data_IF_716333635102
#
_entry.id   IF_716333635102
#
_cell.length_a   1.000
_cell.length_b   1.000
_cell.length_c   1.000
_cell.angle_alpha   90.00
_cell.angle_beta   90.00
_cell.angle_gamma   90.00
#
_symmetry.space_group_name_H-M   'P 1'
#
loop_
_entity.id
_entity.type
_entity.pdbx_description
1 polymer ?
#
# COMPACT_ATOMS: atom_id res chain seq x y z
N UNK A 1 -8.83 -40.57 23.65
CA UNK A 1 -7.01 -40.70 23.53
C UNK A 1 -6.69 -40.45 22.42
N UNK A 2 -7.22 -41.61 21.51
CA UNK A 2 -6.18 -41.38 20.15
C UNK A 2 -6.58 -40.28 19.26
N UNK A 3 -7.80 -39.58 19.29
CA UNK A 3 -7.58 -38.29 18.26
C UNK A 3 -6.99 -36.86 18.62
N UNK A 4 -6.81 -36.92 19.96
CA UNK A 4 -6.04 -35.95 20.87
C UNK A 4 -4.08 -35.83 20.12
N UNK A 5 -4.19 -37.12 19.64
CA UNK A 5 -2.19 -37.34 20.31
C UNK A 5 -1.93 -37.68 18.33
N UNK A 6 -3.44 -38.10 17.61
CA UNK A 6 -2.98 -37.73 15.76
C UNK A 6 -2.77 -36.16 16.03
N UNK A 7 -3.71 -35.71 16.36
CA UNK A 7 -3.98 -34.43 15.85
C UNK A 7 -2.30 -33.09 16.44
N UNK A 8 -1.67 -33.71 17.93
CA UNK A 8 -0.49 -33.37 18.42
C UNK A 8 0.63 -33.64 17.48
N UNK A 9 0.65 -34.97 16.72
CA UNK A 9 1.77 -35.46 16.01
C UNK A 9 1.37 -34.89 14.38
N UNK A 10 0.34 -34.48 14.09
CA UNK A 10 -0.07 -33.73 12.43
C UNK A 10 0.39 -32.54 12.55
N UNK A 11 0.53 -31.47 14.14
CA UNK A 11 0.71 -30.29 14.36
C UNK A 11 2.09 -30.09 14.50
N UNK A 12 2.98 -31.21 15.02
CA UNK A 12 4.44 -31.29 15.28
C UNK A 12 4.73 -31.84 14.12
N UNK A 13 4.28 -32.13 12.46
CA UNK A 13 4.57 -32.69 11.48
C UNK A 13 4.65 -31.37 10.69
N UNK A 14 3.25 -30.56 11.03
CA UNK A 14 3.18 -29.37 10.36
C UNK A 14 4.65 -28.42 10.36
N UNK A 15 4.55 -28.13 11.82
CA UNK A 15 5.81 -26.85 12.88
C UNK A 15 6.95 -27.83 12.18
N UNK A 16 6.93 -28.94 11.99
CA UNK A 16 8.65 -29.41 11.84
C UNK A 16 8.69 -29.20 9.93
N UNK A 17 7.91 -28.96 9.15
CA UNK A 17 7.62 -28.77 8.05
C UNK A 17 7.84 -27.14 7.73
N UNK A 18 7.50 -25.84 8.25
CA UNK A 18 8.02 -24.98 7.94
C UNK A 18 8.24 -24.43 6.98
N UNK A 19 9.25 -25.24 6.32
CA UNK A 19 9.45 -24.56 4.66
C UNK A 19 8.40 -24.98 3.52
N UNK A 20 8.12 -26.12 3.80
CA UNK A 20 6.86 -26.61 3.10
C UNK A 20 5.86 -26.17 2.94
N UNK A 21 5.62 -25.96 4.47
CA UNK A 21 4.35 -24.92 4.69
C UNK A 21 4.76 -23.38 3.96
N UNK A 22 5.64 -22.74 4.01
CA UNK A 22 5.52 -21.29 3.35
C UNK A 22 5.99 -21.66 2.44
N UNK A 23 6.09 -22.82 1.46
CA UNK A 23 6.43 -22.77 0.08
C UNK A 23 4.64 -22.95 -0.57
N UNK A 24 3.92 -23.56 0.14
CA UNK A 24 2.65 -23.82 -0.64
C UNK A 24 1.61 -22.21 0.17
N UNK A 25 1.65 -21.52 1.04
CA UNK A 25 1.66 -19.95 1.06
C UNK A 25 1.95 -18.89 0.31
N UNK A 26 2.99 -19.29 -0.58
CA UNK A 26 3.74 -18.49 -0.56
C UNK A 26 4.57 -17.43 -0.67
N UNK A 27 5.04 -17.54 0.51
CA UNK A 27 5.86 -16.96 1.47
C UNK A 27 7.73 -17.72 1.43
N UNK A 28 8.10 -16.64 0.95
CA UNK A 28 9.57 -16.85 0.48
C UNK A 28 10.24 -15.75 0.81
N UNK A 29 9.67 -14.79 1.69
CA UNK A 29 10.62 -13.98 2.38
C UNK A 29 9.97 -13.45 3.61
N UNK A 30 11.02 -12.29 4.39
CA UNK A 30 10.69 -11.49 5.56
C UNK A 30 9.31 -11.10 5.24
N UNK A 31 9.50 -10.09 4.08
CA UNK A 31 8.58 -9.14 3.74
C UNK A 31 7.57 -9.83 3.68
N UNK A 32 7.08 -10.92 2.94
CA UNK A 32 5.37 -11.59 3.02
C UNK A 32 4.98 -12.06 4.21
N UNK A 33 5.39 -12.34 4.97
CA UNK A 33 5.85 -12.55 6.94
C UNK A 33 5.02 -11.56 7.07
N UNK A 34 5.91 -10.76 7.18
CA UNK A 34 5.70 -8.82 7.57
C UNK A 34 4.50 -8.59 6.99
N UNK A 35 3.99 -8.65 6.04
CA UNK A 35 2.32 -8.11 5.59
C UNK A 35 1.79 -9.52 5.67
N UNK A 36 1.61 -10.67 5.91
CA UNK A 36 1.14 -11.56 6.68
C UNK A 36 0.47 -11.14 7.96
N UNK A 37 1.40 -10.74 8.69
CA UNK A 37 1.39 -10.83 10.14
C UNK A 37 0.73 -9.38 10.17
N UNK A 38 1.18 -8.16 9.74
CA UNK A 38 -0.28 -7.17 9.29
C UNK A 38 -1.22 -7.40 9.36
N UNK A 39 -2.02 -8.09 8.19
CA UNK A 39 -3.26 -8.42 7.89
C UNK A 39 -3.67 -9.55 9.04
N UNK A 40 -3.16 -10.19 9.34
CA UNK A 40 -3.83 -11.24 10.34
C UNK A 40 -4.06 -10.12 11.59
N UNK A 41 -3.02 -9.47 12.06
CA UNK A 41 -3.46 -8.43 12.92
C UNK A 41 -4.17 -7.70 12.85
N UNK A 42 -4.71 -6.86 11.67
CA UNK A 42 -6.09 -5.99 10.95
C UNK A 42 -6.76 -6.51 11.11
N UNK A 43 -6.87 -7.46 10.85
CA UNK A 43 -8.53 -8.31 10.57
C UNK A 43 -8.82 -8.78 12.46
N UNK A 44 -7.94 -9.15 12.72
CA UNK A 44 -8.46 -9.54 14.62
C UNK A 44 -8.73 -8.40 14.98
N UNK A 45 -8.19 -7.26 14.60
CA UNK A 45 -8.57 -5.40 15.23
C UNK A 45 -9.97 -5.20 14.95
N UNK A 46 -10.62 -5.34 13.49
CA UNK A 46 -11.53 -5.16 13.28
C UNK A 46 -12.40 -5.82 13.36
N UNK A 47 -12.31 -7.60 14.01
CA UNK A 47 -13.62 -7.74 14.40
C UNK A 47 -13.83 -7.53 16.05
N UNK A 48 -13.25 -6.25 16.56
CA UNK A 48 -13.81 -6.31 17.97
C UNK A 48 -13.98 -6.98 18.58
N UNK A 49 -13.43 -8.25 19.11
CA UNK A 49 -13.46 -8.80 19.28
C UNK A 49 -12.51 -8.83 21.23
N UNK A 50 -13.45 -8.56 22.23
CA UNK A 50 -13.29 -8.19 23.51
C UNK A 50 -13.11 -9.68 24.43
N UNK A 51 -13.89 -11.01 24.12
CA UNK A 51 -13.80 -11.99 24.83
C UNK A 51 -13.27 -13.00 23.56
N UNK A 52 -12.86 -14.79 24.03
CA UNK A 52 -12.28 -15.71 23.32
C UNK A 52 -13.48 -16.41 22.98
N UNK A 53 -14.24 -16.28 24.01
CA UNK A 53 -15.85 -17.34 23.81
C UNK A 53 -16.90 -16.72 22.20
N UNK A 54 -16.52 -15.67 22.16
CA UNK A 54 -17.39 -15.45 20.85
C UNK A 54 -16.67 -15.13 19.49
N UNK A 55 -15.58 -15.88 19.51
CA UNK A 55 -14.84 -15.72 18.94
C UNK A 55 -15.12 -16.57 17.65
N UNK A 56 -15.19 -16.52 16.42
CA UNK A 56 -15.07 -18.00 15.42
C UNK A 56 -13.88 -18.80 15.15
N UNK A 57 -14.32 -19.87 14.68
CA UNK A 57 -12.93 -20.91 14.31
C UNK A 57 -11.54 -20.41 13.81
N UNK A 58 -12.21 -19.67 12.67
CA UNK A 58 -11.50 -19.09 11.77
C UNK A 58 -10.36 -17.75 12.60
N UNK A 59 -10.69 -16.65 12.93
CA UNK A 59 -10.41 -15.80 14.21
C UNK A 59 -9.79 -16.55 15.11
N UNK A 60 -9.79 -17.62 15.54
CA UNK A 60 -8.95 -18.85 16.89
C UNK A 60 -7.86 -19.10 16.05
N UNK A 61 -7.93 -19.65 14.93
CA UNK A 61 -7.14 -20.27 14.10
C UNK A 61 -6.10 -19.15 13.80
N UNK A 62 -6.73 -17.92 13.37
CA UNK A 62 -5.54 -16.47 12.38
C UNK A 62 -4.70 -15.96 14.52
N UNK A 63 -5.37 -15.90 15.17
CA UNK A 63 -4.76 -15.13 16.46
C UNK A 63 -3.84 -16.78 16.59
N UNK A 64 -3.77 -17.58 16.94
CA UNK A 64 -2.69 -18.79 16.98
C UNK A 64 -1.93 -18.53 15.90
N UNK A 65 -2.17 -18.92 14.73
CA UNK A 65 -1.18 -18.78 13.54
C UNK A 65 -0.35 -17.11 13.49
N UNK A 66 -0.69 -16.30 14.13
CA UNK A 66 0.23 -15.09 14.28
C UNK A 66 0.85 -15.09 15.65
N UNK A 67 0.39 -15.54 16.62
CA UNK A 67 1.17 -15.98 17.95
C UNK A 67 2.31 -16.76 17.78
N UNK A 68 2.35 -17.96 16.59
CA UNK A 68 2.88 -19.15 16.30
C UNK A 68 3.50 -18.19 15.41
N UNK A 69 3.54 -17.93 14.60
CA UNK A 69 4.66 -17.24 13.38
C UNK A 69 5.57 -15.99 14.25
N UNK A 70 5.20 -14.61 15.09
CA UNK A 70 5.78 -14.22 16.23
C UNK A 70 7.11 -14.99 17.11
N UNK A 71 6.56 -16.01 17.35
CA UNK A 71 7.51 -17.16 18.56
C UNK A 71 8.39 -17.63 17.65
N UNK A 72 8.27 -18.38 16.19
CA UNK A 72 9.03 -18.93 15.48
C UNK A 72 9.79 -18.23 14.67
N UNK A 73 10.05 -16.91 14.27
CA UNK A 73 10.67 -15.77 13.93
C UNK A 73 11.37 -15.16 14.73
N UNK A 74 10.89 -14.85 15.66
CA UNK A 74 11.48 -13.67 16.36
C UNK A 74 10.97 -12.09 16.01
N UNK A 75 9.70 -12.09 15.43
CA UNK A 75 9.62 -10.78 14.73
C UNK A 75 8.42 -10.16 15.35
N UNK A 76 8.27 -9.07 15.35
CA UNK A 76 7.15 -8.27 15.96
C UNK A 76 6.62 -8.22 14.62
N UNK A 77 5.30 -7.83 14.99
CA UNK A 77 4.24 -7.43 14.37
C UNK A 77 4.16 -6.04 13.71
N UNK A 78 4.81 -5.78 12.32
CA UNK A 78 4.50 -4.09 11.66
C UNK A 78 3.31 -3.34 12.49
N UNK A 79 4.32 -1.71 12.40
CA UNK A 79 3.10 -0.85 12.80
C UNK A 79 2.90 -0.96 11.68
N UNK A 80 0.95 -0.12 11.97
CA UNK A 80 0.56 -0.40 10.32
C UNK A 80 -0.04 0.69 10.33
N UNK A 81 0.22 1.56 9.59
CA UNK A 81 -0.35 2.82 8.59
C UNK A 81 -1.76 2.76 8.57
N UNK A 82 -2.60 3.48 8.59
CA UNK A 82 -4.15 3.51 8.35
C UNK A 82 -4.57 2.98 6.62
N UNK A 83 -3.18 3.70 6.10
CA UNK A 83 -3.43 3.71 4.55
C UNK A 83 -2.80 2.27 4.05
N UNK A 84 -2.50 1.61 5.00
CA UNK A 84 -1.47 0.25 4.28
C UNK A 84 -2.73 -1.02 3.34
N UNK A 85 -1.97 -1.08 2.05
CA UNK A 85 -2.84 -1.83 1.14
C UNK A 85 -1.56 -2.87 0.99
N UNK A 86 -2.12 -4.27 1.21
CA UNK A 86 -0.91 -5.37 0.96
C UNK A 86 -1.38 -6.12 -0.14
N UNK A 87 -0.44 -6.59 -0.39
CA UNK A 87 -0.65 -8.08 -2.03
C UNK A 87 -2.06 -8.35 -2.06
N UNK A 88 -2.38 -9.21 -0.57
CA UNK A 88 -3.30 -9.63 -0.78
C UNK A 88 -4.84 -8.88 -0.70
N UNK A 89 -4.58 -7.53 -0.55
CA UNK A 89 -6.02 -6.58 -0.99
C UNK A 89 -6.17 -6.65 -2.25
N UNK A 90 -4.78 -6.62 -3.37
CA UNK A 90 -5.17 -6.35 -4.85
C UNK A 90 -4.77 -7.64 -5.88
N UNK A 91 -6.07 -7.32 -6.15
CA UNK A 91 -6.33 -8.22 -7.81
C UNK A 91 -5.62 -7.33 -8.85
N UNK A 92 -4.50 -8.20 -9.74
CA UNK A 92 -3.75 -7.45 -10.40
C UNK A 92 -4.49 -7.71 -12.07
N UNK A 93 -4.57 -6.99 -13.02
CA UNK A 93 -5.73 -6.99 -14.00
C UNK A 93 -4.45 -6.92 -15.27
N UNK A 94 -3.31 -6.45 -14.83
CA UNK A 94 -2.23 -6.44 -15.96
C UNK A 94 -1.23 -5.36 -16.04
N UNK A 95 -0.04 -4.97 -16.95
CA UNK A 95 0.71 -3.77 -16.44
C UNK A 95 -0.03 -2.61 -17.37
N UNK A 96 0.34 -1.36 -17.04
CA UNK A 96 -0.32 -0.26 -17.84
C UNK A 96 1.24 0.25 -18.45
N UNK A 97 2.29 0.08 -17.83
CA UNK A 97 3.50 0.81 -18.34
C UNK A 97 4.27 1.16 -17.20
N UNK A 98 5.81 0.93 -17.79
CA UNK A 98 6.59 1.70 -16.68
C UNK A 98 8.18 2.49 -17.29
N UNK A 99 8.64 3.65 -16.27
CA UNK A 99 9.83 4.01 -16.95
C UNK A 99 11.09 3.61 -16.13
N UNK A 100 12.28 4.50 -16.29
CA UNK A 100 13.39 4.22 -15.42
C UNK A 100 13.07 4.03 -13.97
N UNK A 101 12.28 4.54 -13.26
CA UNK A 101 12.37 4.71 -12.10
C UNK A 101 11.01 4.00 -11.43
N UNK A 102 10.17 3.83 -12.02
CA UNK A 102 8.98 3.11 -11.76
C UNK A 102 7.73 1.95 -12.82
N UNK A 103 7.47 1.08 -12.20
CA UNK A 103 6.46 0.28 -13.06
C UNK A 103 4.91 0.52 -12.89
N UNK A 104 3.65 0.77 -13.52
CA UNK A 104 2.90 0.87 -13.34
C UNK A 104 1.91 -0.41 -13.60
N UNK A 105 1.14 -0.68 -12.72
CA UNK A 105 0.35 -1.86 -13.03
C UNK A 105 -1.15 -1.50 -13.03
N UNK A 106 -2.29 -1.68 -13.04
CA UNK A 106 -3.74 -2.17 -13.37
C UNK A 106 -4.14 -3.14 -12.21
N UNK A 107 -5.14 -2.59 -11.48
CA UNK A 107 -5.69 -3.71 -10.25
C UNK A 107 -6.63 -3.37 -10.11
N UNK A 108 -7.59 -4.28 -9.48
CA UNK A 108 -8.66 -4.35 -8.53
C UNK A 108 -8.06 -3.75 -7.13
N UNK A 109 -8.86 -3.08 -6.31
CA UNK A 109 -8.77 -3.56 -4.58
C UNK A 109 -10.62 -2.63 -4.10
N UNK A 110 -11.02 -3.48 -3.40
CA UNK A 110 -12.48 -3.65 -3.15
C UNK A 110 -13.19 -3.65 -4.13
N UNK A 111 -13.37 -4.08 -5.23
CA UNK A 111 -14.00 -3.71 -6.64
C UNK A 111 -13.84 -2.53 -7.82
N UNK A 112 -12.89 -1.90 -6.69
CA UNK A 112 -12.76 -0.09 -7.76
C UNK A 112 -11.23 -0.69 -8.43
N UNK A 113 -11.03 0.21 -9.61
CA UNK A 113 -9.52 0.12 -10.29
C UNK A 113 -9.22 1.06 -10.01
N UNK A 114 -7.68 0.28 -9.58
CA UNK A 114 -6.71 1.35 -9.35
C UNK A 114 -5.58 1.36 -10.15
N UNK A 115 -4.44 2.23 -9.78
CA UNK A 115 -2.99 1.90 -10.33
C UNK A 115 -2.40 1.77 -9.13
N UNK A 116 -1.65 0.94 -9.59
CA UNK A 116 -0.08 0.69 -8.63
C UNK A 116 1.05 0.59 -9.10
N UNK A 117 1.51 2.02 -8.29
CA UNK A 117 2.37 2.58 -8.77
C UNK A 117 4.21 1.88 -8.11
N UNK A 118 4.48 0.87 -8.62
CA UNK A 118 5.77 0.13 -7.97
C UNK A 118 7.07 1.08 -7.49
N UNK A 119 7.77 1.45 -7.01
CA UNK A 119 8.96 2.33 -6.55
C UNK A 119 10.19 1.62 -6.95
N UNK A 120 10.71 2.16 -8.01
CA UNK A 120 12.44 1.27 -7.61
C UNK A 120 13.28 1.66 -6.76
N UNK A 121 13.84 0.57 -5.92
CA UNK A 121 14.90 0.87 -4.93
C UNK A 121 15.12 2.25 -4.32
N UNK A 122 14.17 2.77 -3.23
CA UNK A 122 14.23 4.22 -2.26
C UNK A 122 15.75 4.31 -1.36
N UNK A 123 16.37 2.92 -1.34
CA UNK A 123 17.56 3.32 0.11
C UNK A 123 16.96 3.75 1.12
N UNK A 124 17.30 5.18 2.07
CA UNK A 124 16.96 5.07 3.07
C UNK A 124 15.66 5.75 3.32
N UNK A 125 15.36 6.13 1.92
CA UNK A 125 14.04 6.70 1.91
C UNK A 125 12.34 6.46 2.01
N UNK A 126 12.36 5.28 2.88
CA UNK A 126 11.26 4.78 3.69
C UNK A 126 10.56 5.94 4.37
N UNK A 127 11.12 6.48 5.46
CA UNK A 127 10.10 7.58 6.65
C UNK A 127 9.68 8.26 5.81
N UNK A 128 10.35 9.15 4.91
CA UNK A 128 10.11 10.47 3.71
C UNK A 128 8.60 9.68 3.04
N UNK A 129 9.02 8.29 2.52
CA UNK A 129 7.47 7.92 1.48
C UNK A 129 6.62 8.28 2.23
N UNK A 130 6.93 7.21 4.06
CA UNK A 130 5.96 7.13 4.98
C UNK A 130 5.11 8.51 5.29
N UNK A 131 5.63 9.74 5.35
CA UNK A 131 5.01 10.71 5.47
C UNK A 131 4.30 11.68 4.39
N UNK A 132 4.90 11.18 3.47
CA UNK A 132 4.19 11.63 1.94
C UNK A 132 2.93 11.16 1.87
N UNK A 133 3.09 9.88 1.79
CA UNK A 133 1.61 8.93 2.24
C UNK A 133 0.87 9.36 3.30
N UNK A 134 1.25 9.83 4.26
CA UNK A 134 0.49 10.03 5.58
C UNK A 134 -0.34 11.41 4.88
N UNK A 135 0.74 12.46 4.75
CA UNK A 135 -0.16 13.71 4.06
C UNK A 135 -1.19 13.29 2.86
N UNK A 136 -0.91 12.45 1.73
CA UNK A 136 -1.70 12.62 0.75
C UNK A 136 -2.66 11.41 1.19
N UNK A 137 -2.93 10.78 2.12
CA UNK A 137 -3.79 10.08 2.79
C UNK A 137 -4.71 11.22 3.20
N UNK A 138 -4.67 12.51 3.89
CA UNK A 138 -6.02 13.10 4.10
C UNK A 138 -6.23 14.52 3.49
N UNK A 139 -5.55 14.56 2.10
CA UNK A 139 -6.47 15.16 0.85
C UNK A 139 -7.20 14.89 0.55
N UNK A 140 -8.51 15.72 0.09
CA UNK A 140 -9.68 15.24 -0.37
C UNK A 140 -9.98 16.58 -1.20
N UNK A 141 -9.59 16.26 -2.91
CA UNK A 141 -10.37 17.68 -3.64
C UNK A 141 -10.56 16.40 -4.84
N UNK A 142 -11.27 16.84 -6.23
CA UNK A 142 -12.12 16.52 -7.39
C UNK A 142 -10.67 16.67 -8.63
N UNK A 143 -9.59 17.90 -8.04
CA UNK A 143 -8.16 17.77 -9.09
C UNK A 143 -7.30 17.63 -7.90
N UNK A 144 -7.23 16.38 -6.81
CA UNK A 144 -6.45 15.60 -6.89
C UNK A 144 -6.44 14.17 -7.16
N UNK A 145 -5.44 13.31 -7.39
CA UNK A 145 -6.16 11.54 -7.78
C UNK A 145 -5.89 11.22 -6.40
N UNK A 146 -7.17 10.68 -6.44
CA UNK A 146 -7.68 9.96 -5.07
C UNK A 146 -6.39 8.97 -4.52
N UNK A 147 -5.43 9.60 -3.50
CA UNK A 147 -5.40 8.19 -2.84
C UNK A 147 -5.64 7.22 -2.33
N UNK A 148 -5.46 5.33 -2.50
CA UNK A 148 -6.13 4.90 -1.58
C UNK A 148 -5.54 4.02 -0.57
N UNK A 149 -4.68 3.76 -0.76
CA UNK A 149 -3.84 3.82 0.06
C UNK A 149 -1.58 2.94 -0.30
N UNK A 150 -0.87 2.85 0.39
CA UNK A 150 0.58 1.99 -0.48
C UNK A 150 0.73 1.08 0.44
N UNK A 151 1.69 0.27 0.01
CA UNK A 151 2.93 -0.35 0.80
C UNK A 151 4.34 -0.54 1.19
N UNK A 152 4.66 -0.10 2.27
CA UNK A 152 6.25 0.03 2.38
C UNK A 152 6.87 -1.33 3.16
N UNK A 153 6.00 -2.07 3.66
CA UNK A 153 6.46 -3.52 3.74
C UNK A 153 7.00 -4.39 3.02
N UNK A 154 6.92 -3.79 1.81
CA UNK A 154 7.75 -4.37 0.40
C UNK A 154 8.91 -3.82 -0.40
N UNK A 155 9.51 -4.54 -0.74
CA UNK A 155 10.91 -3.97 -1.74
C UNK A 155 10.89 -4.34 -2.87
N UNK A 156 10.38 -3.71 -3.63
CA UNK A 156 10.16 -2.41 -3.78
C UNK A 156 8.75 -1.95 -3.13
N UNK A 157 8.59 -0.60 -2.60
CA UNK A 157 7.43 -0.43 -2.29
C UNK A 157 5.88 0.19 -3.44
N UNK A 158 4.99 0.39 -3.03
CA UNK A 158 3.90 0.42 -4.21
C UNK A 158 3.29 1.44 -3.66
N UNK A 159 2.61 2.43 -4.49
CA UNK A 159 1.35 3.11 -4.11
C UNK A 159 -0.14 2.48 -4.79
N UNK A 160 -0.90 2.99 -4.44
CA UNK A 160 -2.17 2.52 -5.07
C UNK A 160 -2.98 3.97 -4.24
N UNK A 161 -3.30 4.44 -6.23
CA UNK A 161 -4.01 5.42 -6.43
C UNK A 161 -5.13 5.19 -7.48
N UNK A 162 -6.22 6.33 -7.86
CA UNK A 162 -7.42 5.90 -8.84
C UNK A 162 -6.44 6.03 -9.85
N UNK A 163 -7.02 4.79 -10.71
CA UNK A 163 -6.67 4.53 -12.11
C UNK A 163 -7.32 5.83 -13.24
N UNK A 164 -6.32 6.27 -13.72
CA UNK A 164 -6.22 7.19 -14.50
C UNK A 164 -6.49 7.18 -16.26
N UNK A 165 -7.51 6.59 -16.68
CA UNK A 165 -7.84 5.84 -17.81
C UNK A 165 -7.32 6.39 -19.03
N UNK A 166 -7.10 7.82 -19.41
CA UNK A 166 -6.53 8.42 -20.35
C UNK A 166 -4.75 8.86 -20.10
N UNK A 167 -4.39 7.96 -18.99
CA UNK A 167 -2.83 8.29 -18.57
C UNK A 167 -2.58 9.99 -18.12
N UNK A 168 -1.73 9.74 -18.26
CA UNK A 168 -0.97 11.66 -18.15
C UNK A 168 -1.29 12.36 -18.66
N UNK A 169 -1.03 13.97 -18.53
CA UNK A 169 -1.66 15.39 -19.49
C UNK A 169 -0.67 14.90 -20.77
N UNK A 170 0.65 14.85 -20.64
CA UNK A 170 1.19 14.69 -22.08
C UNK A 170 0.81 13.78 -23.20
N UNK A 171 0.54 12.41 -22.73
CA UNK A 171 -0.08 11.30 -23.38
C UNK A 171 -1.77 11.88 -23.66
N UNK A 172 -2.58 12.26 -23.03
CA UNK A 172 -3.93 13.13 -23.34
C UNK A 172 -3.68 14.21 -24.42
N UNK A 173 -2.99 15.07 -24.05
CA UNK A 173 -2.56 16.24 -24.83
C UNK A 173 -1.94 15.57 -26.62
N UNK A 174 -1.24 14.55 -26.63
CA UNK A 174 -0.97 14.26 -27.83
C UNK A 174 -2.21 13.15 -28.64
N UNK A 175 -2.57 12.57 -27.32
CA UNK A 175 -4.32 11.78 -28.11
C UNK A 175 -5.06 12.68 -28.42
N UNK A 176 -5.24 13.86 -27.74
CA UNK A 176 -6.45 14.70 -28.01
C UNK A 176 -5.70 16.08 -28.24
N UNK A 177 -5.75 16.50 -29.59
CA UNK A 177 -4.79 17.78 -29.78
C UNK A 177 -6.15 18.97 -29.57
N UNK A 178 -6.69 18.84 -29.63
CA UNK A 178 -7.86 19.73 -29.78
C UNK A 178 -8.95 20.12 -28.61
N UNK A 179 -7.98 19.42 -27.24
CA UNK A 179 -8.36 19.71 -25.82
C UNK A 179 -8.33 21.29 -25.44
N UNK A 180 -9.08 21.30 -24.48
CA UNK A 180 -9.44 23.23 -24.00
C UNK A 180 -8.77 22.93 -23.18
N UNK A 181 -6.66 23.82 -23.56
CA UNK A 181 -5.49 23.77 -22.44
C UNK A 181 -6.12 24.56 -21.63
N UNK A 182 -6.91 25.80 -21.78
CA UNK A 182 -7.64 26.85 -20.43
C UNK A 182 -7.72 26.00 -19.66
N UNK A 183 -9.12 25.26 -20.01
CA UNK A 183 -9.81 23.86 -18.85
C UNK A 183 -8.69 23.41 -18.33
N UNK A 184 -7.70 22.66 -18.73
CA UNK A 184 -6.84 21.75 -17.88
C UNK A 184 -5.96 22.62 -17.43
N UNK A 185 -5.29 23.86 -17.38
CA UNK A 185 -4.83 24.31 -16.58
C UNK A 185 -5.65 25.39 -15.29
N UNK A 186 -6.70 25.61 -15.77
CA UNK A 186 -7.47 25.79 -14.61
C UNK A 186 -8.21 24.66 -13.70
N UNK A 187 -8.10 23.43 -14.00
CA UNK A 187 -8.15 22.33 -12.74
C UNK A 187 -6.91 22.18 -12.00
N UNK A 188 -6.06 22.54 -13.20
CA UNK A 188 -4.49 22.19 -12.21
C UNK A 188 -4.35 23.29 -11.16
N UNK A 189 -4.15 24.40 -12.13
CA UNK A 189 -4.16 25.53 -10.31
C UNK A 189 -5.59 25.46 -9.60
N UNK A 190 -6.82 24.63 -9.64
CA UNK A 190 -7.60 24.66 -8.72
C UNK A 190 -7.11 23.17 -8.09
N UNK A 191 -6.47 22.39 -8.23
CA UNK A 191 -5.86 21.51 -7.42
C UNK A 191 -4.71 21.58 -6.61
N UNK A 192 -3.42 22.72 -7.05
CA UNK A 192 -3.09 23.32 -6.57
C UNK A 192 -3.07 24.17 -5.24
N UNK A 193 -3.81 25.15 -5.92
CA UNK A 193 -5.07 25.82 -4.62
C UNK A 193 -5.01 25.29 -3.79
N UNK A 194 -6.08 24.47 -3.73
CA UNK A 194 -6.27 23.65 -2.33
C UNK A 194 -4.77 22.92 -1.84
N UNK A 195 -4.07 22.52 -2.41
CA UNK A 195 -3.27 22.36 -1.80
C UNK A 195 -2.29 23.18 -0.77
N UNK A 196 -1.97 24.05 -1.22
CA UNK A 196 -1.74 25.29 -0.45
C UNK A 196 -2.39 25.89 0.50
N UNK A 197 -3.96 25.33 0.37
CA UNK A 197 -4.99 25.91 1.52
C UNK A 197 -4.24 24.92 3.03
N UNK A 198 -4.44 23.98 2.79
CA UNK A 198 -3.55 22.18 3.12
C UNK A 198 -2.45 23.01 3.93
N UNK A 199 -1.67 23.71 3.74
CA UNK A 199 -0.19 24.20 3.71
C UNK A 199 1.09 23.01 3.14
N UNK A 200 0.38 23.07 1.97
CA UNK A 200 1.09 21.86 1.32
C UNK A 200 1.94 21.69 -0.02
N UNK A 201 3.21 22.21 0.51
CA UNK A 201 4.13 22.34 -1.19
C UNK A 201 4.00 21.25 -2.01
N UNK A 202 3.34 21.14 -3.10
CA UNK A 202 3.91 19.96 -3.96
C UNK A 202 5.62 19.28 -4.26
N UNK A 203 6.15 20.70 -4.44
CA UNK A 203 7.81 20.63 -4.81
C UNK A 203 7.99 19.69 -6.10
N UNK A 204 7.51 19.21 -6.85
CA UNK A 204 7.97 18.70 -8.50
C UNK A 204 6.50 18.39 -9.30
N UNK A 205 5.97 19.65 -9.28
CA UNK A 205 4.77 19.64 -10.39
C UNK A 205 5.64 19.69 -12.15
N UNK A 206 4.60 18.48 -12.71
CA UNK A 206 5.30 18.05 -13.80
C UNK A 206 3.52 17.83 -14.77
N UNK A 207 3.85 18.05 -16.16
CA UNK A 207 2.71 17.61 -16.94
C UNK A 207 2.30 16.20 -16.98
N UNK A 208 3.50 15.66 -16.80
CA UNK A 208 3.59 14.10 -16.24
C UNK A 208 3.75 13.51 -15.51
N UNK A 209 3.28 14.09 -13.89
CA UNK A 209 3.41 14.16 -12.48
C UNK A 209 2.06 14.44 -11.92
N UNK A 210 0.77 15.03 -12.82
CA UNK A 210 -0.20 15.57 -12.79
C UNK A 210 -0.81 15.25 -11.59
N UNK A 211 -1.09 14.29 -10.63
CA UNK A 211 -1.16 14.35 -9.22
C UNK A 211 -0.37 13.03 -8.22
N UNK A 212 0.77 13.28 -8.56
CA UNK A 212 2.10 12.18 -7.49
C UNK A 212 2.92 13.28 -6.69
N UNK A 213 3.03 13.46 -5.64
CA UNK A 213 3.78 14.05 -4.37
C UNK A 213 5.01 13.40 -4.77
N UNK A 214 5.77 14.41 -4.59
CA UNK A 214 7.23 14.41 -4.34
C UNK A 214 7.94 15.37 -3.43
N UNK A 215 7.93 14.61 -2.40
CA UNK A 215 8.48 15.85 -1.28
C UNK A 215 10.15 15.38 -0.73
N UNK A 216 10.66 15.80 -1.66
CA UNK A 216 11.73 16.33 -0.96
C UNK A 216 13.15 17.10 -2.45
N UNK A 217 13.63 17.80 -1.44
CA UNK A 217 15.00 18.60 -2.74
C UNK A 217 14.82 19.79 -3.06
N UNK A 218 14.64 21.01 -1.68
CA UNK A 218 16.01 21.91 -1.35
C UNK A 218 15.59 22.61 -0.26
N UNK A 219 16.46 22.81 1.13
CA UNK A 219 16.54 23.98 1.82
C UNK A 219 14.92 23.95 2.79
N UNK A 220 15.60 23.53 3.69
CA UNK A 220 15.10 23.57 4.78
C UNK A 220 15.54 24.72 5.69
N UNK A 221 15.28 25.77 5.46
CA UNK A 221 16.17 26.92 6.46
C UNK A 221 15.36 28.16 6.03
N UNK A 222 13.75 28.09 6.32
CA UNK A 222 12.83 29.36 6.56
C UNK A 222 11.56 29.13 6.26
N UNK A 223 11.54 29.03 7.49
CA UNK A 223 9.82 29.52 7.53
C UNK A 223 9.09 29.56 9.20
N UNK A 224 10.07 29.87 9.61
CA UNK A 224 9.46 30.00 11.11
C UNK A 224 10.17 31.34 11.49
N UNK A 225 9.98 32.23 10.82
CA UNK A 225 10.07 33.95 11.83
C UNK A 225 9.14 34.66 10.42
#
# INVERSE_FOLDING_TARGET
MSDRDSLQALLKKLTGNYEEIRSQFGIYNDQQIDQAMAVMERELRHARVTSEEHMSVELKIMRKSLECIKSTTGRGVPKQSKWLITEYDLHYCGTIGGGGFSTVSKARFRGTLVAVKTLKDIGNTREALEREMEIWSTLRHDHIVPFYGASTLTSPPYIVSRYMQNGNLVRYLDTTPDADRTKLILEVSLGMYYLHEECVVHGDLKGVILIYFRVFGANIHRLLR
#
